data_IF_228893992780
#
_entry.id   IF_228893992780
#
_cell.length_a   1.000
_cell.length_b   1.000
_cell.length_c   1.000
_cell.angle_alpha   90.00
_cell.angle_beta   90.00
_cell.angle_gamma   90.00
#
_symmetry.space_group_name_H-M   'P 1'
#
loop_
_entity.id
_entity.type
_entity.pdbx_description
1 polymer ?
#
# COMPACT_ATOMS: atom_id res chain seq x y z
N UNK A 1 18.54 -5.73 7.82
CA UNK A 1 18.64 -5.31 9.18
C UNK A 1 17.37 -4.61 9.57
N UNK A 2 15.94 -4.10 10.11
CA UNK A 2 15.41 -4.08 10.70
C UNK A 2 15.75 -2.71 11.80
N UNK A 3 15.29 -1.50 11.03
CA UNK A 3 15.78 0.24 11.31
C UNK A 3 15.23 -0.07 12.52
N UNK A 4 15.48 0.36 14.08
CA UNK A 4 14.84 1.06 15.33
C UNK A 4 14.37 2.18 15.20
N UNK A 5 13.49 3.04 15.85
CA UNK A 5 12.68 3.98 16.24
C UNK A 5 14.25 5.26 15.60
N UNK A 6 15.23 5.41 16.47
CA UNK A 6 16.71 6.00 16.35
C UNK A 6 16.79 6.06 14.93
N UNK A 7 16.85 4.61 14.09
CA UNK A 7 17.92 4.22 12.54
C UNK A 7 16.62 5.06 11.68
N UNK A 8 15.68 4.69 12.04
CA UNK A 8 14.28 5.50 11.23
C UNK A 8 14.60 7.15 11.39
N UNK A 9 14.60 7.86 12.38
CA UNK A 9 14.92 9.42 12.52
C UNK A 9 16.66 9.19 11.47
N UNK A 10 17.43 8.77 11.75
CA UNK A 10 18.72 8.97 11.24
C UNK A 10 18.46 8.78 9.79
N UNK A 11 17.90 7.85 9.27
CA UNK A 11 17.71 7.39 7.76
C UNK A 11 16.70 8.66 7.32
N UNK A 12 15.75 9.05 7.59
CA UNK A 12 15.09 10.05 7.29
C UNK A 12 16.08 11.52 7.22
N UNK A 13 16.85 12.10 7.85
CA UNK A 13 17.84 13.07 8.32
C UNK A 13 18.69 13.04 7.14
N UNK A 14 19.02 11.37 6.72
CA UNK A 14 20.27 11.19 5.56
C UNK A 14 19.34 11.26 4.49
N UNK A 15 18.05 10.94 4.43
CA UNK A 15 18.07 11.00 2.86
C UNK A 15 17.76 9.31 2.00
N UNK A 16 18.10 8.39 3.01
CA UNK A 16 17.77 7.03 2.79
C UNK A 16 16.57 6.60 3.07
N UNK A 17 15.51 6.77 3.79
CA UNK A 17 14.24 6.55 3.12
C UNK A 17 13.24 7.77 3.47
N UNK A 18 12.08 7.96 3.11
CA UNK A 18 10.68 9.05 2.64
C UNK A 18 10.23 8.42 4.19
N UNK A 19 9.08 9.70 4.95
CA UNK A 19 8.22 9.97 5.01
C UNK A 19 7.09 11.31 5.18
N UNK A 20 6.17 11.45 4.16
CA UNK A 20 5.70 12.50 4.47
C UNK A 20 4.16 12.16 4.62
N UNK A 21 3.58 13.27 5.22
CA UNK A 21 3.91 14.15 6.60
C UNK A 21 4.77 13.26 7.83
N UNK A 22 6.23 13.22 8.18
CA UNK A 22 6.39 12.98 9.26
C UNK A 22 5.93 13.51 10.68
N UNK A 23 5.82 12.67 11.42
CA UNK A 23 4.83 13.33 12.66
C UNK A 23 5.54 12.28 13.88
N UNK A 24 6.31 12.20 14.88
CA UNK A 24 7.27 12.16 15.85
C UNK A 24 5.98 11.10 16.68
N UNK A 25 4.88 11.56 16.81
CA UNK A 25 3.84 10.64 17.73
C UNK A 25 3.25 9.31 17.20
N UNK A 26 3.50 9.02 15.59
CA UNK A 26 3.58 7.65 15.13
C UNK A 26 4.61 7.01 14.56
N UNK A 27 5.76 7.32 15.75
CA UNK A 27 7.04 6.53 15.59
C UNK A 27 7.03 5.18 16.85
N UNK A 28 7.19 4.49 16.52
CA UNK A 28 7.29 2.90 17.13
C UNK A 28 8.44 2.55 17.26
N UNK A 29 8.86 1.65 18.21
CA UNK A 29 10.37 1.01 18.45
C UNK A 29 11.27 0.91 17.30
N UNK A 30 10.57 0.17 16.21
CA UNK A 30 11.45 -0.09 14.98
C UNK A 30 10.13 -0.02 13.85
N UNK A 31 8.80 0.76 13.72
CA UNK A 31 8.43 0.81 12.52
C UNK A 31 7.70 2.55 12.80
N UNK A 32 6.77 2.70 12.40
CA UNK A 32 6.36 3.75 11.74
C UNK A 32 4.65 3.66 11.29
N UNK A 33 3.62 4.08 12.22
CA UNK A 33 2.36 4.09 12.17
C UNK A 33 1.83 4.60 11.01
N UNK A 34 1.51 4.17 10.07
CA UNK A 34 0.79 4.56 8.78
C UNK A 34 -1.04 5.09 8.71
N UNK A 35 -1.68 6.02 8.35
CA UNK A 35 -3.05 6.41 8.60
C UNK A 35 -3.86 6.12 6.91
N UNK A 36 -5.01 5.79 6.68
CA UNK A 36 -5.87 5.18 5.80
C UNK A 36 -6.13 6.87 5.28
N UNK A 37 -6.17 6.82 3.81
CA UNK A 37 -6.05 7.63 2.83
C UNK A 37 -7.61 7.50 2.88
N UNK A 38 -8.49 9.01 2.25
CA UNK A 38 -9.51 8.96 1.56
C UNK A 38 -10.58 8.27 0.71
N UNK A 39 -9.59 7.99 -0.59
CA UNK A 39 -9.99 6.89 -1.63
C UNK A 39 -9.94 5.85 -1.32
N UNK A 40 -10.87 5.08 -2.26
CA UNK A 40 -11.11 4.05 -1.87
C UNK A 40 -11.17 3.28 -3.02
N UNK A 41 -11.06 2.03 -3.86
CA UNK A 41 -11.82 1.43 -4.81
C UNK A 41 -12.61 0.26 -4.80
N UNK A 42 -13.58 0.29 -5.19
CA UNK A 42 -14.47 -0.91 -4.87
C UNK A 42 -14.88 -1.93 -6.56
N UNK A 43 -15.20 -3.17 -5.75
CA UNK A 43 -15.05 -3.81 -7.21
C UNK A 43 -16.96 -3.25 -8.05
N UNK A 44 -16.75 -3.34 -9.20
CA UNK A 44 -17.87 -3.20 -9.56
C UNK A 44 -18.51 -4.66 -10.27
N UNK A 45 -19.35 -4.98 -9.15
CA UNK A 45 -20.05 -6.61 -9.40
C UNK A 45 -21.41 -6.60 -10.34
N UNK A 46 -21.45 -4.98 -10.90
CA UNK A 46 -22.73 -4.72 -11.65
C UNK A 46 -22.67 -5.13 -13.00
N UNK A 47 -21.47 -4.44 -13.33
CA UNK A 47 -20.56 -4.31 -14.77
C UNK A 47 -19.91 -5.59 -15.17
N UNK A 48 -19.12 -6.47 -13.89
CA UNK A 48 -18.38 -7.24 -14.23
C UNK A 48 -18.50 -8.11 -13.59
N UNK A 49 -18.42 -9.70 -14.71
CA UNK A 49 -18.74 -10.87 -14.10
C UNK A 49 -17.45 -11.75 -14.36
N UNK A 50 -16.52 -11.76 -14.71
CA UNK A 50 -15.09 -12.09 -14.06
C UNK A 50 -13.63 -11.32 -14.41
N UNK A 51 -12.75 -11.73 -14.36
CA UNK A 51 -11.62 -11.02 -14.45
C UNK A 51 -10.30 -11.93 -15.11
N UNK A 52 -10.54 -11.38 -16.41
CA UNK A 52 -9.25 -11.71 -17.10
C UNK A 52 -8.07 -11.20 -17.08
N UNK A 53 -7.29 -11.76 -16.38
CA UNK A 53 -6.15 -11.34 -16.35
C UNK A 53 -4.85 -10.68 -17.41
N UNK A 54 -5.52 -10.82 -18.73
CA UNK A 54 -4.92 -10.63 -19.98
C UNK A 54 -5.66 -9.33 -20.49
N UNK A 55 -6.78 -8.89 -19.85
CA UNK A 55 -7.36 -8.13 -20.47
C UNK A 55 -7.34 -6.12 -19.56
N UNK A 56 -7.71 -4.94 -20.38
CA UNK A 56 -6.89 -4.29 -19.34
C UNK A 56 -8.45 -4.04 -18.62
N UNK A 57 -8.12 -3.51 -16.87
CA UNK A 57 -9.05 -3.52 -15.91
C UNK A 57 -9.44 -2.43 -15.18
N UNK A 58 -9.65 -1.22 -16.19
CA UNK A 58 -9.95 0.37 -15.62
C UNK A 58 -11.44 -0.02 -15.43
N UNK A 59 -12.08 -0.54 -15.95
CA UNK A 59 -13.59 -0.66 -15.48
C UNK A 59 -13.90 -1.86 -14.19
N UNK A 60 -12.89 -2.36 -13.60
CA UNK A 60 -13.42 -3.68 -12.61
C UNK A 60 -13.22 -2.58 -11.45
N UNK A 61 -12.86 -1.70 -10.84
CA UNK A 61 -13.81 -1.14 -9.97
C UNK A 61 -13.73 0.51 -9.84
N UNK A 62 -14.89 1.50 -9.14
CA UNK A 62 -15.08 2.43 -8.99
C UNK A 62 -14.51 3.16 -7.75
N UNK A 63 -14.16 4.51 -8.14
CA UNK A 63 -13.69 5.06 -7.26
C UNK A 63 -15.02 5.46 -5.92
N UNK A 64 -14.12 5.68 -4.56
CA UNK A 64 -15.28 5.78 -3.44
C UNK A 64 -14.48 6.67 -2.84
N UNK A 65 -15.11 8.11 -1.88
CA UNK A 65 -14.18 8.44 -1.21
C UNK A 65 -15.36 8.44 0.10
N UNK A 66 -14.24 8.25 1.43
CA UNK A 66 -14.89 8.09 2.68
C UNK A 66 -15.20 9.87 3.21
N UNK A 67 -16.45 9.76 3.79
CA UNK A 67 -17.02 10.68 4.18
C UNK A 67 -16.48 11.33 5.75
N UNK A 68 -17.04 12.22 6.63
CA UNK A 68 -16.64 11.83 7.83
C UNK A 68 -17.22 11.07 9.04
N UNK A 69 -18.33 10.29 8.28
CA UNK A 69 -19.22 8.95 8.73
C UNK A 69 -18.66 8.15 8.37
N UNK A 70 -17.59 7.78 7.90
CA UNK A 70 -16.76 6.89 7.89
C UNK A 70 -17.37 5.98 6.69
N UNK A 71 -16.25 4.56 6.62
CA UNK A 71 -16.92 3.58 5.63
C UNK A 71 -17.14 2.58 5.74
N UNK A 72 -18.17 1.33 5.82
CA UNK A 72 -18.50 0.18 6.38
C UNK A 72 -18.18 -0.80 5.42
N UNK A 73 -16.90 -0.84 5.49
CA UNK A 73 -16.25 -2.87 5.14
C UNK A 73 -16.89 -3.57 5.70
N UNK A 74 -18.13 -4.59 4.65
CA UNK A 74 -18.76 -5.34 5.32
C UNK A 74 -17.95 -7.24 5.15
N UNK A 75 -18.40 -8.04 5.92
CA UNK A 75 -17.98 -9.14 5.95
C UNK A 75 -17.78 -10.03 4.54
N UNK A 76 -16.17 -10.41 4.23
CA UNK A 76 -16.10 -10.92 2.76
C UNK A 76 -15.47 -9.61 1.58
N UNK A 77 -16.05 -8.57 2.29
CA UNK A 77 -16.06 -7.86 1.32
C UNK A 77 -14.20 -7.41 1.08
N UNK A 78 -13.98 -7.06 -0.09
CA UNK A 78 -12.27 -6.84 -0.52
C UNK A 78 -12.42 -5.26 -1.29
N UNK A 79 -11.45 -4.32 -0.66
CA UNK A 79 -11.57 -3.25 -1.38
C UNK A 79 -9.63 -2.80 -1.46
N UNK A 80 -9.70 -1.88 -2.46
CA UNK A 80 -8.21 -1.21 -2.54
C UNK A 80 -8.29 0.35 -1.96
N UNK A 81 -7.56 0.54 -1.11
CA UNK A 81 -6.83 2.14 -0.45
C UNK A 81 -5.65 2.14 -0.79
N UNK A 82 -4.87 3.95 -0.37
CA UNK A 82 -3.90 3.92 -0.02
C UNK A 82 -3.59 4.23 1.52
N UNK A 83 -2.48 3.99 1.82
CA UNK A 83 -2.46 4.92 3.05
C UNK A 83 -1.86 6.67 2.51
N UNK A 84 -1.90 7.38 3.66
CA UNK A 84 -2.04 9.08 3.83
C UNK A 84 -0.64 9.06 3.02
N UNK A 85 0.12 8.89 3.86
CA UNK A 85 1.70 8.92 4.32
C UNK A 85 2.52 8.77 2.50
N UNK A 86 2.88 9.58 2.06
CA UNK A 86 4.06 9.30 0.96
C UNK A 86 5.12 8.70 1.47
N UNK A 87 5.79 7.33 1.27
CA UNK A 87 6.64 6.32 1.95
C UNK A 87 7.98 6.76 0.64
N UNK A 88 8.70 6.42 1.04
CA UNK A 88 10.29 6.05 -0.04
C UNK A 88 11.34 5.13 0.86
N UNK A 89 12.09 4.67 0.00
CA UNK A 89 13.19 4.15 0.12
C UNK A 89 14.23 4.56 -1.06
N UNK A 90 15.37 4.33 -0.82
CA UNK A 90 16.68 4.12 -1.56
C UNK A 90 17.43 2.94 -2.02
N UNK A 91 18.04 2.68 -2.90
CA UNK A 91 18.46 1.73 -3.49
C UNK A 91 19.52 0.57 -2.92
N UNK A 92 19.31 0.54 -1.29
CA UNK A 92 19.77 -0.11 -0.14
C UNK A 92 18.98 -0.27 0.85
N UNK A 93 17.45 0.09 0.89
CA UNK A 93 16.31 -0.09 1.80
C UNK A 93 15.21 -0.30 0.88
N UNK A 94 14.68 -1.42 2.01
CA UNK A 94 13.39 -1.99 1.55
C UNK A 94 11.62 -1.39 3.09
N UNK A 95 10.74 -1.48 1.91
CA UNK A 95 10.49 -0.97 3.49
C UNK A 95 9.14 -2.54 3.49
N UNK A 96 8.63 -2.94 4.84
CA UNK A 96 7.67 -3.85 5.08
C UNK A 96 6.38 -3.06 5.98
N UNK A 97 5.29 -3.06 4.71
CA UNK A 97 3.69 -2.66 5.34
C UNK A 97 2.81 -3.96 5.86
N UNK A 98 2.68 -3.65 6.99
CA UNK A 98 2.29 -4.37 8.56
C UNK A 98 0.97 -4.36 8.75
N UNK A 99 -0.19 -4.61 9.15
CA UNK A 99 -0.97 -5.05 10.13
C UNK A 99 -0.93 -4.15 11.31
N UNK A 100 -1.91 -3.64 11.86
CA UNK A 100 -1.54 -3.07 13.16
C UNK A 100 -2.26 -4.60 14.02
N UNK A 101 -1.55 -5.53 15.45
CA UNK A 101 -2.59 -5.84 15.84
C UNK A 101 -3.42 -5.65 16.33
N UNK A 102 -4.36 -5.20 16.87
CA UNK A 102 -5.38 -4.13 17.14
C UNK A 102 -6.54 -4.54 15.78
N UNK A 103 -5.92 -3.76 14.85
CA UNK A 103 -7.07 -4.58 13.44
C UNK A 103 -6.61 -5.72 13.32
N UNK A 104 -6.13 -6.49 13.49
CA UNK A 104 -5.98 -8.31 12.84
C UNK A 104 -6.80 -8.84 13.60
N UNK A 105 -6.81 -8.73 15.40
CA UNK A 105 -7.85 -9.31 16.32
C UNK A 105 -8.57 -8.94 16.34
N UNK A 106 -9.59 -8.34 15.00
CA UNK A 106 -11.05 -8.02 14.68
C UNK A 106 -11.12 -8.52 13.40
N UNK A 107 -10.16 -8.99 12.69
CA UNK A 107 -10.67 -9.74 11.39
C UNK A 107 -10.12 -9.08 10.49
N UNK A 108 -9.55 -7.65 10.63
CA UNK A 108 -9.32 -6.62 9.50
C UNK A 108 -7.63 -7.02 8.53
N UNK A 109 -7.40 -7.07 7.60
CA UNK A 109 -6.88 -7.62 7.19
C UNK A 109 -6.27 -5.97 6.19
N UNK A 110 -4.89 -5.83 5.78
CA UNK A 110 -4.86 -4.79 5.25
C UNK A 110 -4.12 -4.46 4.05
N UNK A 111 -3.33 -5.98 3.97
CA UNK A 111 -2.74 -5.96 2.93
C UNK A 111 -2.66 -7.78 2.96
N UNK A 112 -2.92 -8.69 1.25
CA UNK A 112 -3.08 -9.66 1.21
C UNK A 112 -1.70 -10.26 0.89
N UNK A 113 -0.97 -9.52 -0.17
CA UNK A 113 0.18 -10.50 -0.71
C UNK A 113 1.26 -9.41 -1.28
N UNK A 114 1.18 -8.49 -1.45
CA UNK A 114 1.93 -7.24 -1.51
C UNK A 114 2.48 -6.22 -0.34
N UNK A 115 2.66 -6.65 0.64
CA UNK A 115 3.63 -5.10 1.23
C UNK A 115 4.77 -4.49 1.18
N UNK A 116 5.84 -5.29 0.43
CA UNK A 116 6.89 -4.65 0.00
C UNK A 116 6.52 -3.48 -0.39
N UNK A 117 7.63 -1.90 0.06
CA UNK A 117 7.81 -1.23 -0.67
C UNK A 117 9.13 -1.38 -1.69
N UNK A 118 9.88 -1.87 -2.51
CA UNK A 118 10.60 -1.82 -3.44
C UNK A 118 11.91 -0.81 -3.19
N UNK A 119 12.80 -1.63 -3.29
CA UNK A 119 14.54 -0.11 -3.10
C UNK A 119 14.31 0.48 -4.13
N UNK A 120 14.58 1.62 -4.12
CA UNK A 120 14.45 3.21 -4.83
C UNK A 120 12.70 3.43 -5.38
N UNK A 121 11.74 3.59 -4.89
CA UNK A 121 10.65 3.36 -5.15
C UNK A 121 10.11 4.28 -4.02
N UNK A 122 9.64 5.43 -4.19
CA UNK A 122 8.76 6.31 -3.63
C UNK A 122 7.18 6.76 -3.90
N UNK A 123 6.22 6.33 -2.58
CA UNK A 123 4.40 6.04 -3.43
C UNK A 123 3.62 6.43 -2.11
N UNK A 124 2.53 6.15 -2.40
CA UNK A 124 1.47 5.88 -1.23
C UNK A 124 1.46 4.42 -1.26
N UNK A 125 1.53 3.55 -0.47
CA UNK A 125 1.47 2.51 -0.38
C UNK A 125 -0.36 1.85 -0.63
N UNK A 126 -0.25 0.93 -1.35
CA UNK A 126 -1.92 0.04 -1.30
C UNK A 126 -2.15 -0.69 -0.66
N UNK A 127 -3.23 -0.63 0.59
CA UNK A 127 -3.86 -1.08 1.03
C UNK A 127 -5.05 -2.54 0.15
N UNK A 128 -4.57 -3.84 0.11
CA UNK A 128 -5.61 -4.52 0.02
C UNK A 128 -6.50 -5.13 1.27
N UNK A 129 -7.09 -4.54 1.28
CA UNK A 129 -7.90 -4.70 2.73
C UNK A 129 -9.53 -5.47 2.24
N UNK A 130 -9.04 -6.35 3.82
CA UNK A 130 -10.33 -7.50 3.62
C UNK A 130 -11.11 -7.68 5.12
N UNK A 131 -12.20 -7.80 5.11
CA UNK A 131 -12.81 -8.04 6.65
C UNK A 131 -13.46 -9.85 6.64
N UNK A 132 -12.25 -10.31 7.42
CA UNK A 132 -12.28 -11.87 7.79
C UNK A 132 -13.60 -11.90 9.00
N UNK A 133 -14.26 -10.66 9.56
CA UNK A 133 -14.62 -11.15 10.72
C UNK A 133 -16.29 -11.37 10.02
N UNK A 134 -17.30 -11.93 11.05
CA UNK A 134 -18.30 -11.75 10.68
C UNK A 134 -19.43 -10.84 11.00
N UNK A 135 -18.30 -9.40 11.25
CA UNK A 135 -19.51 -8.32 11.91
C UNK A 135 -18.52 -7.26 10.30
N UNK A 136 -19.80 -6.26 10.23
CA UNK A 136 -19.49 -5.42 9.34
C UNK A 136 -18.10 -4.15 10.42
N UNK A 137 -17.32 -3.53 9.51
CA UNK A 137 -15.76 -2.74 10.57
C UNK A 137 -16.26 -1.27 9.60
N UNK A 138 -16.39 -0.03 10.63
CA UNK A 138 -16.20 1.03 10.61
C UNK A 138 -15.14 1.73 10.35
N UNK A 139 -14.75 2.56 9.01
CA UNK A 139 -12.94 2.60 8.69
C UNK A 139 -13.46 4.35 8.55
N UNK A 140 -12.37 4.56 9.56
CA UNK A 140 -12.26 6.60 9.20
C UNK A 140 -11.32 6.90 8.78
N UNK A 141 -11.33 7.80 7.86
CA UNK A 141 -10.16 8.29 6.78
C UNK A 141 -9.35 9.02 8.11
N UNK A 142 -7.94 9.26 8.15
CA UNK A 142 -6.65 9.22 8.30
C UNK A 142 -6.01 8.45 9.91
N UNK A 143 -7.57 7.21 9.93
CA UNK A 143 -7.30 6.94 10.86
C UNK A 143 -5.47 5.72 10.98
N UNK A 144 -5.02 5.51 11.96
CA UNK A 144 -4.05 4.33 11.86
C UNK A 144 -4.64 3.12 11.79
N UNK A 145 -4.21 2.45 9.99
CA UNK A 145 -4.28 1.54 9.43
C UNK A 145 -3.17 0.74 9.60
N UNK A 146 -2.02 0.79 9.37
CA UNK A 146 -1.01 0.35 8.85
C UNK A 146 0.34 0.72 9.56
N UNK A 147 1.14 -0.22 9.73
CA UNK A 147 2.73 -0.07 10.33
C UNK A 147 3.78 -0.33 9.12
N UNK A 148 4.50 0.26 9.23
CA UNK A 148 5.90 0.13 8.57
C UNK A 148 7.28 -0.10 8.87
N UNK A 149 8.07 -1.48 8.68
CA UNK A 149 9.80 -1.56 9.16
C UNK A 149 9.92 -1.25 8.05
N UNK A 150 11.47 -0.23 8.43
CA UNK A 150 12.62 -0.31 6.96
C UNK A 150 13.78 -1.09 7.83
N UNK A 151 14.43 -1.99 6.50
CA UNK A 151 15.23 -2.77 6.27
C UNK A 151 16.37 -2.65 5.57
N UNK A 152 18.29 -2.65 5.81
CA UNK A 152 19.06 -2.04 5.10
C UNK A 152 19.15 -3.55 4.21
N UNK A 153 19.22 -3.69 2.98
CA UNK A 153 19.77 -4.68 2.06
C UNK A 153 20.64 -5.32 2.51
N UNK A 154 21.44 -6.60 1.65
CA UNK A 154 22.86 -6.84 1.82
C UNK A 154 23.30 -5.90 0.75
N UNK A 155 23.34 -5.69 -0.06
CA UNK A 155 24.24 -4.65 -1.27
C UNK A 155 22.64 -3.74 -2.03
N UNK A 156 23.49 -2.75 -2.65
CA UNK A 156 23.09 -2.17 -3.49
C UNK A 156 22.14 -3.10 -4.63
N UNK A 157 20.87 -2.71 -4.41
CA UNK A 157 20.89 -2.98 -5.88
C UNK A 157 21.25 -2.52 -7.65
N UNK A 158 21.66 -3.61 -7.99
CA UNK A 158 22.30 -3.56 -9.57
C UNK A 158 20.99 -2.68 -10.42
N UNK A 159 19.29 -3.12 -10.32
CA UNK A 159 18.33 -2.18 -10.70
C UNK A 159 17.31 -2.38 -9.93
N UNK A 160 17.11 -1.02 -9.15
CA UNK A 160 15.94 -0.13 -8.60
C UNK A 160 14.76 -0.18 -9.06
N UNK A 161 13.86 -0.11 -8.21
CA UNK A 161 12.78 -0.43 -8.84
C UNK A 161 12.10 0.77 -9.71
N UNK A 162 11.27 0.19 -11.18
CA UNK A 162 11.70 1.19 -12.35
C UNK A 162 12.56 1.63 -12.72
N UNK A 163 13.99 0.62 -12.84
CA UNK A 163 14.75 0.90 -13.93
C UNK A 163 14.01 0.34 -15.13
N UNK A 164 14.99 0.59 -16.70
CA UNK A 164 14.54 -0.02 -17.46
C UNK A 164 14.38 -1.32 -17.93
N UNK A 165 13.41 -2.26 -18.78
CA UNK A 165 13.26 -3.32 -18.55
C UNK A 165 12.79 -4.41 -17.43
N UNK A 166 12.50 -3.49 -16.34
CA UNK A 166 11.69 -4.26 -14.93
C UNK A 166 10.02 -4.30 -14.96
N UNK A 167 9.87 -4.09 -16.03
CA UNK A 167 8.43 -3.49 -16.39
C UNK A 167 7.66 -3.12 -15.32
N UNK A 168 8.32 -2.04 -14.05
CA UNK A 168 7.76 -2.00 -12.93
C UNK A 168 6.45 -1.00 -13.36
N UNK A 169 5.62 -1.29 -12.80
CA UNK A 169 3.80 -0.90 -13.04
C UNK A 169 3.20 0.47 -12.12
N UNK A 170 3.61 0.57 -10.94
CA UNK A 170 3.27 1.36 -9.45
C UNK A 170 4.14 2.40 -9.13
N UNK A 171 5.43 2.78 -10.35
CA UNK A 171 6.63 3.56 -9.56
C UNK A 171 5.69 4.84 -9.42
N UNK A 172 6.07 5.74 -8.32
CA UNK A 172 5.85 6.78 -7.90
C UNK A 172 4.31 7.30 -7.85
N UNK A 173 3.37 6.15 -7.86
CA UNK A 173 2.19 5.95 -7.62
C UNK A 173 1.76 6.78 -6.14
N UNK A 174 0.96 8.03 -6.27
CA UNK A 174 0.29 9.10 -5.28
C UNK A 174 -0.79 8.48 -5.11
N UNK A 175 -1.73 7.63 -5.88
CA UNK A 175 -3.42 8.25 -6.05
C UNK A 175 -3.89 6.35 -6.27
N UNK A 176 -4.78 5.72 -5.51
CA UNK A 176 -5.25 4.03 -5.19
C UNK A 176 -5.40 3.47 -6.88
N UNK A 177 -5.06 2.78 -7.33
CA UNK A 177 -4.81 1.84 -8.74
C UNK A 177 -5.17 0.61 -8.85
N UNK A 178 -6.25 0.50 -9.84
CA UNK A 178 -6.23 -1.21 -10.24
C UNK A 178 -5.29 -1.87 -10.62
N UNK A 179 -5.07 -2.99 -10.78
CA UNK A 179 -4.34 -3.90 -11.02
C UNK A 179 -4.07 -3.60 -12.66
N UNK A 180 -2.60 -3.82 -12.97
CA UNK A 180 -2.10 -3.47 -14.40
C UNK A 180 -1.05 -4.89 -14.52
N UNK A 181 -2.10 -6.08 -14.28
CA UNK A 181 -1.23 -7.20 -14.15
C UNK A 181 -1.47 -7.77 -16.14
N UNK A 182 -2.31 -7.10 -16.53
CA UNK A 182 -2.54 -7.22 -18.14
C UNK A 182 -1.50 -6.89 -19.02
N UNK A 183 -0.46 -5.57 -18.33
CA UNK A 183 0.49 -5.38 -19.24
C UNK A 183 1.73 -6.50 -19.20
N UNK A 184 1.95 -7.35 -18.63
CA UNK A 184 2.75 -8.26 -18.80
C UNK A 184 2.33 -9.44 -20.04
N UNK A 185 1.44 -9.42 -20.82
CA UNK A 185 0.79 -10.33 -21.35
C UNK A 185 0.67 -9.77 -22.44
N UNK A 186 1.57 -8.72 -23.34
CA UNK A 186 2.38 -7.87 -24.55
C UNK A 186 0.68 -7.97 -25.53
N UNK A 187 -0.35 -7.02 -24.63
CA UNK A 187 -1.35 -6.90 -25.92
C UNK A 187 -0.85 -6.08 -27.22
N UNK A 188 0.02 -6.95 -28.06
CA UNK A 188 0.03 -6.62 -29.23
C UNK A 188 -1.06 -5.68 -30.03
N UNK A 189 -1.17 -4.57 -30.00
CA UNK A 189 -2.00 -4.17 -31.04
C UNK A 189 -2.09 -4.66 -32.80
N UNK A 190 -2.66 -5.97 -32.51
CA UNK A 190 -3.51 -6.71 -33.65
C UNK A 190 -4.65 -5.41 -34.08
#
# INVERSE_FOLDING_TARGET
MVLSDKGIKKALKEGHINIDPFVEENLQPASYDLHLGKTLLLFDRGNNSLIDIKKPMESLMVKHEIGEEGYILHPKEFILANIKEVTGVDDQHVGFLHGKSSLARIGLLIHATAGLLDPGNELRLTLEMYNLSPLPIKLYPDMKIAQITFESIDNKCERPYGSDGLNSKYKGDMVVKGSKMYKNYNYEKK
#
